data_IF_871412003333
#
_entry.id   IF_871412003333
#
_cell.length_a   1.000
_cell.length_b   1.000
_cell.length_c   1.000
_cell.angle_alpha   90.00
_cell.angle_beta   90.00
_cell.angle_gamma   90.00
#
_symmetry.space_group_name_H-M   'P 1'
#
loop_
_entity.id
_entity.type
_entity.pdbx_description
1 polymer ?
#
# COMPACT_ATOMS: atom_id res chain seq x y z
N UNK A 1 28.39 -3.29 16.81
CA UNK A 1 26.23 -3.70 17.00
C UNK A 1 25.51 -2.55 17.58
N UNK A 2 26.64 -1.49 18.00
CA UNK A 2 25.88 -0.48 19.08
C UNK A 2 25.32 1.01 18.35
N UNK A 3 26.36 0.95 16.92
CA UNK A 3 25.82 2.22 16.61
C UNK A 3 24.56 1.79 15.74
N UNK A 4 24.07 1.04 14.96
CA UNK A 4 23.16 1.06 14.00
C UNK A 4 21.62 1.49 15.48
N UNK A 5 21.19 1.13 16.45
CA UNK A 5 20.88 0.72 17.28
C UNK A 5 20.30 2.46 17.46
N UNK A 6 21.45 2.81 17.52
CA UNK A 6 21.68 5.04 17.96
C UNK A 6 21.02 5.58 16.96
N UNK A 7 21.39 4.74 15.80
CA UNK A 7 20.82 6.02 14.53
C UNK A 7 19.76 5.63 14.35
N UNK A 8 18.86 4.50 14.62
CA UNK A 8 17.60 4.30 14.49
C UNK A 8 16.64 4.94 15.96
N UNK A 9 17.56 5.28 17.22
CA UNK A 9 16.89 5.98 18.16
C UNK A 9 16.95 7.78 17.64
N UNK A 10 17.65 7.75 16.75
CA UNK A 10 17.86 9.34 16.64
C UNK A 10 16.82 9.92 15.34
N UNK A 11 16.65 8.42 14.44
CA UNK A 11 15.94 8.66 13.36
C UNK A 11 13.96 8.79 13.69
N UNK A 12 14.23 7.85 14.65
CA UNK A 12 12.68 8.34 15.73
C UNK A 12 12.27 9.50 16.26
N UNK A 13 13.72 10.08 17.01
CA UNK A 13 13.29 11.64 17.13
C UNK A 13 13.19 12.94 16.36
N UNK A 14 13.65 12.24 14.86
CA UNK A 14 12.86 13.22 14.39
C UNK A 14 11.44 13.20 13.63
N UNK A 15 11.31 11.72 13.54
CA UNK A 15 9.96 11.69 13.38
C UNK A 15 8.89 12.44 14.39
N UNK A 16 9.38 12.14 15.76
CA UNK A 16 8.32 12.80 16.65
C UNK A 16 8.70 14.11 16.55
N UNK A 17 9.71 14.95 16.46
CA UNK A 17 9.71 16.18 16.09
C UNK A 17 8.74 16.80 14.97
N UNK A 18 8.93 16.01 13.94
CA UNK A 18 7.76 16.20 12.74
C UNK A 18 6.23 16.30 13.32
N UNK A 19 5.81 15.36 13.92
CA UNK A 19 4.72 15.14 14.67
C UNK A 19 4.30 16.61 15.30
N UNK A 20 5.18 16.85 16.33
CA UNK A 20 5.09 17.97 17.55
C UNK A 20 5.02 19.11 16.64
N UNK A 21 5.37 19.60 15.46
CA UNK A 21 5.37 20.45 14.48
C UNK A 21 4.11 20.43 13.18
N UNK A 22 3.49 19.50 13.46
CA UNK A 22 2.59 19.17 12.86
C UNK A 22 1.31 19.76 13.59
N UNK A 23 1.28 19.06 14.77
CA UNK A 23 0.23 19.06 16.24
C UNK A 23 0.43 20.39 16.50
N UNK A 24 1.47 20.90 16.79
CA UNK A 24 1.26 22.15 16.87
C UNK A 24 0.79 23.56 16.04
N UNK A 25 0.40 22.87 14.86
CA UNK A 25 -0.06 24.21 13.49
C UNK A 25 -1.91 23.95 14.22
N UNK A 26 -2.25 22.73 14.92
CA UNK A 26 -3.81 22.67 14.94
C UNK A 26 -4.25 23.14 16.39
N UNK A 27 -3.80 23.64 16.88
CA UNK A 27 -4.20 24.35 18.22
C UNK A 27 -4.49 25.39 18.45
N UNK A 28 -5.97 25.87 17.65
CA UNK A 28 -6.72 26.55 17.82
C UNK A 28 -8.19 25.73 17.84
N UNK A 29 -8.76 25.85 18.86
CA UNK A 29 -10.09 24.81 19.23
C UNK A 29 -10.05 23.58 19.96
N UNK A 30 -9.46 23.46 21.17
CA UNK A 30 -11.13 22.50 21.91
C UNK A 30 -11.52 21.54 21.64
N UNK A 31 -11.06 20.57 22.45
CA UNK A 31 -11.53 19.22 23.01
C UNK A 31 -13.16 18.73 22.10
N UNK A 32 -13.43 17.66 21.50
CA UNK A 32 -14.29 17.01 21.81
C UNK A 32 -13.30 15.23 21.64
N UNK A 33 -13.76 14.47 22.54
CA UNK A 33 -13.29 13.28 22.53
C UNK A 33 -14.39 12.48 21.93
N UNK A 34 -14.56 11.74 20.62
CA UNK A 34 -14.75 10.39 20.26
C UNK A 34 -13.85 9.11 20.12
N UNK A 35 -13.74 8.14 19.91
CA UNK A 35 -13.46 6.79 19.60
C UNK A 35 -12.61 7.19 17.73
N UNK A 36 -11.50 5.82 17.91
CA UNK A 36 -10.77 5.80 17.08
C UNK A 36 -11.06 5.74 15.96
N UNK A 37 -10.27 7.15 15.03
CA UNK A 37 -10.73 6.57 13.87
C UNK A 37 -9.65 5.65 13.04
N UNK A 38 -10.44 4.72 12.52
CA UNK A 38 -10.06 3.81 11.12
C UNK A 38 -8.67 4.40 10.34
N UNK A 39 -8.45 3.76 10.57
CA UNK A 39 -7.54 3.87 9.42
C UNK A 39 -7.79 4.75 7.79
N UNK A 40 -7.98 5.96 7.55
CA UNK A 40 -8.82 6.33 6.04
C UNK A 40 -7.56 6.49 4.92
N UNK A 41 -7.62 6.23 4.23
CA UNK A 41 -6.46 5.85 3.06
C UNK A 41 -6.29 6.92 2.20
N UNK A 42 -4.53 6.64 2.01
CA UNK A 42 -4.31 7.63 1.36
C UNK A 42 -5.32 7.79 -0.08
N UNK A 43 -5.74 9.47 -0.41
CA UNK A 43 -6.49 9.94 -1.34
C UNK A 43 -5.57 9.21 -2.73
N UNK A 44 -7.18 8.90 -3.45
CA UNK A 44 -7.73 8.87 -5.02
C UNK A 44 -6.32 9.39 -5.77
N UNK A 45 -5.16 9.12 -6.39
CA UNK A 45 -4.78 9.79 -7.27
C UNK A 45 -5.30 9.13 -8.60
N UNK A 46 -6.17 9.82 -9.16
CA UNK A 46 -6.93 9.16 -10.44
C UNK A 46 -5.97 9.26 -11.76
N UNK A 47 -5.52 7.83 -12.26
CA UNK A 47 -5.16 7.27 -13.61
C UNK A 47 -4.71 6.13 -13.47
N UNK A 48 -4.34 5.47 -12.40
CA UNK A 48 -3.47 4.65 -12.33
C UNK A 48 -3.82 3.51 -11.59
N UNK A 49 -4.65 2.11 -11.63
CA UNK A 49 -5.14 1.10 -11.08
C UNK A 49 -3.59 1.23 -9.90
N UNK A 50 -3.76 1.34 -8.29
CA UNK A 50 -2.89 1.25 -7.62
C UNK A 50 -2.17 -0.40 -7.38
N UNK A 51 -1.11 -0.27 -6.96
CA UNK A 51 -0.29 -1.42 -6.90
C UNK A 51 -1.47 -2.32 -5.41
N UNK A 52 -1.64 -2.07 -4.52
CA UNK A 52 -2.69 -2.89 -3.31
C UNK A 52 -3.44 -2.95 -4.10
N UNK A 53 -4.87 -2.17 -4.89
CA UNK A 53 -5.77 -3.14 -5.65
C UNK A 53 -5.26 -4.11 -6.35
N UNK A 54 -4.55 -3.95 -7.15
CA UNK A 54 -4.64 -5.31 -7.82
C UNK A 54 -3.98 -6.70 -7.07
N UNK A 55 -3.00 -5.83 -5.94
CA UNK A 55 -2.39 -7.06 -5.33
C UNK A 55 -3.53 -8.09 -4.36
N UNK A 56 -4.52 -6.91 -4.27
CA UNK A 56 -5.51 -7.16 -3.23
C UNK A 56 -6.63 -8.50 -3.96
N UNK A 57 -6.99 -7.86 -5.38
CA UNK A 57 -8.00 -8.66 -6.36
C UNK A 57 -6.66 -9.69 -6.96
N UNK A 58 -6.12 -10.09 -6.94
CA UNK A 58 -5.01 -11.14 -7.36
C UNK A 58 -5.02 -11.83 -5.75
N UNK A 59 -4.75 -11.40 -4.93
CA UNK A 59 -4.76 -12.35 -3.75
C UNK A 59 -5.94 -12.77 -3.36
N UNK A 60 -7.54 -11.91 -3.99
CA UNK A 60 -8.64 -12.60 -3.60
C UNK A 60 -8.51 -13.72 -4.67
N UNK A 61 -8.50 -13.27 -6.44
CA UNK A 61 -8.53 -14.58 -6.65
C UNK A 61 -7.69 -15.70 -6.65
N UNK A 62 -6.66 -15.84 -5.70
CA UNK A 62 -5.72 -16.67 -5.57
C UNK A 62 -6.33 -17.47 -4.30
N UNK A 63 -6.84 -16.61 -3.26
CA UNK A 63 -7.44 -16.95 -2.15
C UNK A 63 -8.85 -18.34 -2.45
N UNK A 64 -9.62 -17.74 -3.46
CA UNK A 64 -10.35 -18.18 -4.44
C UNK A 64 -9.75 -19.58 -5.05
N UNK A 65 -8.50 -20.13 -4.95
CA UNK A 65 -8.24 -21.28 -6.23
C UNK A 65 -7.63 -21.37 -6.88
N UNK A 66 -7.90 -20.04 -7.57
CA UNK A 66 -7.38 -19.51 -8.81
C UNK A 66 -5.79 -19.20 -9.03
N UNK A 67 -5.00 -19.36 -7.87
CA UNK A 67 -3.93 -19.03 -8.09
C UNK A 67 -2.91 -19.62 -9.02
N UNK A 68 -2.64 -20.70 -10.02
CA UNK A 68 -2.21 -21.04 -11.20
C UNK A 68 -2.79 -19.95 -12.00
N UNK A 69 -3.82 -19.53 -12.32
CA UNK A 69 -4.28 -18.53 -13.43
C UNK A 69 -3.49 -17.28 -12.89
N UNK A 70 -3.90 -16.49 -11.61
CA UNK A 70 -3.06 -16.16 -11.07
C UNK A 70 -1.37 -15.92 -11.80
N UNK A 71 -0.79 -16.79 -11.44
CA UNK A 71 0.62 -16.92 -11.61
C UNK A 71 0.59 -16.77 -13.18
N UNK A 72 -0.06 -17.37 -13.95
CA UNK A 72 0.26 -17.79 -15.69
C UNK A 72 0.02 -16.24 -16.31
N UNK A 73 -0.68 -14.91 -15.68
CA UNK A 73 -1.14 -13.67 -15.79
C UNK A 73 0.23 -13.48 -15.66
N UNK A 74 0.80 -13.69 -14.63
CA UNK A 74 1.75 -12.69 -14.24
C UNK A 74 3.35 -13.51 -15.17
N UNK A 75 3.24 -14.82 -15.29
CA UNK A 75 4.78 -15.38 -15.89
C UNK A 75 4.34 -15.26 -17.54
N UNK A 76 2.93 -14.29 -18.31
CA UNK A 76 2.75 -14.51 -19.46
C UNK A 76 3.18 -12.54 -19.88
N UNK A 77 3.77 -12.06 -19.06
CA UNK A 77 4.13 -10.77 -18.87
C UNK A 77 5.62 -11.10 -18.97
N UNK A 78 6.09 -12.55 -18.77
CA UNK A 78 7.72 -12.48 -18.55
C UNK A 78 8.14 -11.99 -16.97
N UNK A 79 7.22 -12.05 -16.51
CA UNK A 79 7.78 -11.38 -15.00
C UNK A 79 7.30 -12.59 -13.61
N UNK A 80 8.15 -12.37 -12.94
CA UNK A 80 8.08 -13.31 -11.72
C UNK A 80 7.07 -12.99 -10.54
N UNK A 81 6.43 -11.80 -10.35
CA UNK A 81 5.75 -11.14 -9.30
C UNK A 81 5.03 -9.87 -9.67
N UNK A 82 4.34 -9.33 -8.90
CA UNK A 82 3.56 -8.55 -9.29
C UNK A 82 4.01 -7.37 -8.99
N UNK A 83 5.50 -6.96 -8.70
CA UNK A 83 5.94 -5.88 -8.24
C UNK A 83 7.45 -5.52 -9.42
N UNK A 84 8.10 -7.21 -10.07
CA UNK A 84 8.57 -6.65 -11.68
C UNK A 84 7.64 -6.56 -12.30
N UNK A 85 5.84 -6.09 -12.49
CA UNK A 85 5.33 -6.08 -13.96
C UNK A 85 5.08 -4.82 -13.82
N UNK A 86 5.61 -3.79 -15.12
CA UNK A 86 5.87 -2.77 -14.80
C UNK A 86 4.10 -2.04 -14.73
N UNK A 87 3.72 -0.81 -14.27
CA UNK A 87 2.54 0.04 -13.91
C UNK A 87 2.04 -0.15 -15.87
N UNK A 88 2.67 0.09 -16.46
CA UNK A 88 1.60 -0.15 -17.96
C UNK A 88 1.05 -1.29 -18.24
N UNK A 89 1.25 -2.69 -17.15
CA UNK A 89 0.74 -4.08 -17.71
C UNK A 89 0.05 -4.00 -16.56
N UNK A 90 -0.42 -3.46 -15.58
CA UNK A 90 -1.14 -3.44 -14.13
C UNK A 90 -2.63 -3.55 -14.20
N UNK A 91 -3.18 -2.15 -15.74
CA UNK A 91 -4.65 -2.37 -15.97
C UNK A 91 -5.05 -3.71 -16.62
N UNK A 92 -4.16 -4.23 -17.57
CA UNK A 92 -4.15 -5.31 -18.25
C UNK A 92 -4.02 -6.72 -17.15
N UNK A 93 -2.98 -7.00 -16.48
CA UNK A 93 -2.94 -7.96 -15.86
C UNK A 93 -4.21 -8.01 -14.20
N UNK A 94 -4.72 -6.52 -14.35
CA UNK A 94 -5.86 -6.54 -13.15
C UNK A 94 -7.42 -6.94 -14.18
N UNK A 95 -7.57 -6.58 -15.01
CA UNK A 95 -8.54 -7.24 -15.94
C UNK A 95 -8.63 -8.63 -16.68
N UNK A 96 -7.50 -9.14 -16.87
CA UNK A 96 -7.54 -10.51 -17.04
C UNK A 96 -7.52 -11.54 -15.57
N UNK A 97 -6.91 -10.57 -14.34
CA UNK A 97 -7.57 -11.20 -12.89
C UNK A 97 -9.07 -11.05 -12.88
N UNK A 98 -9.96 -10.09 -12.67
CA UNK A 98 -11.35 -10.02 -13.33
C UNK A 98 -12.05 -10.71 -13.24
N UNK A 99 -11.47 -11.61 -15.06
CA UNK A 99 -12.05 -11.98 -15.78
C UNK A 99 -12.12 -13.89 -15.45
N UNK A 100 -11.17 -13.98 -14.55
CA UNK A 100 -10.66 -15.04 -14.01
C UNK A 100 -12.16 -15.52 -13.02
N UNK A 101 -13.21 -16.06 -13.56
CA UNK A 101 -14.66 -16.64 -12.75
C UNK A 101 -14.66 -18.03 -11.73
#
# INVERSE_FOLDING_TARGET
MNEVYLNIAEGHEKLAAGYRALAGKATDSESTVPEPPVPEPPVPEQHQPTLEEIRAAMADKSRDGHREAVKAIITKYGVNNLSALEPKHYAAALKEVEEIK
#
